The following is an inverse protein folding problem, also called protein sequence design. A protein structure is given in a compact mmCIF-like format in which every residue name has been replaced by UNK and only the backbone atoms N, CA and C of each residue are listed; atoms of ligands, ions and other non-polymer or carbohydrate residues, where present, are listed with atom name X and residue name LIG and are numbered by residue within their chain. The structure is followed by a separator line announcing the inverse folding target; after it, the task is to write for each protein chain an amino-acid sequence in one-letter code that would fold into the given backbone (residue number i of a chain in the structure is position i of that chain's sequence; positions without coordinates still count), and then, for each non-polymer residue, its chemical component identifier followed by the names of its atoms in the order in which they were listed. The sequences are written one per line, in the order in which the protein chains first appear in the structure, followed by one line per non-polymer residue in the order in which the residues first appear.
data_IF_003494014413
#
_entry.id   IF_003494014413
#
_cell.length_a   1.000
_cell.length_b   1.000
_cell.length_c   1.000
_cell.angle_alpha   90.00
_cell.angle_beta   90.00
_cell.angle_gamma   90.00
#
_symmetry.space_group_name_H-M   'P 1'
#
loop_
_entity.id
_entity.type
_entity.pdbx_description
1 polymer ?
#
# COMPACT_ATOMS: atom_id res chain seq x y z
N UNK A 1 15.53 6.71 0.87
CA UNK A 1 15.68 6.33 2.31
C UNK A 1 14.48 5.59 2.76
N UNK A 2 12.87 5.92 1.98
CA UNK A 2 12.19 5.11 2.67
C UNK A 2 11.79 3.74 1.92
N UNK A 3 12.19 3.88 0.86
CA UNK A 3 12.69 2.18 0.35
C UNK A 3 13.75 1.36 1.09
N UNK A 4 14.68 1.82 1.73
CA UNK A 4 15.69 1.56 2.23
C UNK A 4 15.49 1.07 3.59
N UNK A 5 14.44 1.87 4.41
CA UNK A 5 13.66 1.88 5.52
C UNK A 5 13.04 0.39 5.58
N UNK A 6 12.37 0.58 4.53
CA UNK A 6 11.46 -0.32 4.35
C UNK A 6 12.09 -2.35 3.89
N UNK A 7 13.37 -2.25 3.25
CA UNK A 7 13.76 -3.30 2.73
C UNK A 7 15.08 -3.85 3.86
N UNK A 8 15.44 -2.95 4.87
CA UNK A 8 16.27 -3.25 6.34
C UNK A 8 15.36 -4.00 7.16
N UNK A 9 13.93 -3.59 7.44
CA UNK A 9 13.26 -4.08 8.07
C UNK A 9 12.14 -5.42 7.84
N UNK A 10 12.15 -5.63 6.35
CA UNK A 10 11.61 -6.76 5.51
C UNK A 10 12.74 -7.58 5.89
N UNK A 11 14.39 -7.45 5.44
CA UNK A 11 15.33 -8.66 5.51
C UNK A 11 15.71 -8.88 6.95
N UNK A 12 15.15 -7.80 8.01
CA UNK A 12 15.73 -8.64 9.57
C UNK A 12 14.68 -9.05 9.91
N UNK A 13 13.55 -9.51 9.10
CA UNK A 13 12.65 -10.35 9.97
C UNK A 13 11.89 -9.74 11.17
N UNK A 14 11.60 -8.42 11.26
CA UNK A 14 11.16 -7.59 11.90
C UNK A 14 9.34 -7.53 11.65
N UNK A 15 9.24 -7.74 10.32
CA UNK A 15 7.83 -7.82 9.59
C UNK A 15 7.03 -9.05 10.02
N UNK A 16 7.77 -9.81 10.48
CA UNK A 16 7.66 -11.44 11.00
C UNK A 16 7.08 -11.75 12.11
N UNK A 17 8.33 -10.71 13.27
CA UNK A 17 7.82 -10.34 14.69
C UNK A 17 6.56 -9.78 14.50
N UNK A 18 6.35 -9.11 14.09
CA UNK A 18 5.19 -7.93 14.08
C UNK A 18 4.33 -8.57 13.79
N UNK A 19 3.97 -9.08 12.91
CA UNK A 19 2.92 -10.36 12.64
C UNK A 19 2.36 -11.29 13.48
N UNK A 20 3.64 -11.89 14.21
CA UNK A 20 3.68 -13.01 15.43
C UNK A 20 2.63 -12.48 16.41
N UNK A 21 3.45 -10.40 16.48
CA UNK A 21 2.96 -10.08 17.91
C UNK A 21 1.46 -9.32 17.38
N UNK A 22 0.94 -9.45 16.63
CA UNK A 22 -0.55 -9.20 16.08
C UNK A 22 -1.11 -10.19 16.20
N UNK A 23 -1.25 -11.39 15.62
CA UNK A 23 -1.41 -12.65 15.26
C UNK A 23 -1.75 -13.18 16.93
N UNK A 24 -0.63 -12.85 17.95
CA UNK A 24 -1.13 -13.33 19.28
C UNK A 24 -1.90 -12.44 20.14
N UNK A 25 -1.83 -11.17 20.45
CA UNK A 25 -3.23 -10.12 20.17
C UNK A 25 -4.17 -10.40 19.99
N UNK A 26 -4.55 -10.66 18.60
CA UNK A 26 -6.08 -11.20 18.52
C UNK A 26 -6.06 -12.85 18.52
N UNK A 27 -6.01 -13.57 20.18
CA UNK A 27 -6.26 -14.69 20.34
C UNK A 27 -7.89 -14.74 20.72
N UNK A 28 -8.25 -15.95 19.84
CA UNK A 28 -9.85 -15.84 20.78
C UNK A 28 -10.66 -14.79 19.43
N UNK A 29 -9.89 -14.13 18.58
CA UNK A 29 -10.68 -13.12 17.55
C UNK A 29 -11.06 -14.54 16.25
N UNK A 30 -12.10 -14.70 15.95
CA UNK A 30 -12.37 -15.49 13.99
C UNK A 30 -11.55 -15.01 13.45
N UNK A 31 -11.15 -15.88 12.26
CA UNK A 31 -10.07 -15.46 11.46
C UNK A 31 -9.21 -15.17 11.98
N UNK A 32 -8.25 -15.22 13.12
CA UNK A 32 -7.29 -13.90 13.51
C UNK A 32 -6.38 -14.03 12.45
N UNK A 33 -5.91 -15.17 11.60
CA UNK A 33 -4.79 -15.19 10.91
C UNK A 33 -5.38 -14.30 9.55
N UNK A 34 -6.34 -14.25 9.05
CA UNK A 34 -7.21 -12.99 8.49
C UNK A 34 -6.93 -12.03 8.50
N UNK A 35 -7.50 -11.43 9.93
CA UNK A 35 -7.36 -10.39 10.49
C UNK A 35 -5.78 -9.52 10.43
N UNK A 36 -4.89 -10.61 11.32
CA UNK A 36 -3.60 -10.45 11.27
C UNK A 36 -3.15 -9.86 10.49
N UNK A 37 -3.00 -10.64 8.79
CA UNK A 37 -2.79 -10.10 7.91
C UNK A 37 -3.09 -9.02 7.13
N UNK A 38 -3.89 -8.79 7.07
CA UNK A 38 -4.65 -6.89 7.16
C UNK A 38 -3.86 -6.64 8.16
N UNK A 39 -3.84 -6.53 9.40
CA UNK A 39 -3.60 -4.98 10.30
C UNK A 39 -1.85 -5.26 10.33
N UNK A 40 -1.38 -6.56 10.10
CA UNK A 40 0.01 -6.65 9.73
C UNK A 40 0.58 -5.78 8.38
N UNK A 41 -0.19 -6.15 7.10
CA UNK A 41 0.12 -5.27 6.40
C UNK A 41 -0.20 -3.96 6.36
N UNK A 42 -1.11 -2.93 6.88
CA UNK A 42 -1.28 -2.05 7.39
C UNK A 42 -0.46 -1.37 8.16
N UNK A 43 0.24 -2.20 9.32
CA UNK A 43 1.42 -1.55 10.10
C UNK A 43 2.58 -1.66 9.18
N UNK A 44 2.95 -2.49 8.23
CA UNK A 44 4.20 -2.87 7.44
C UNK A 44 4.36 -1.59 6.41
N UNK A 45 2.43 -1.41 5.55
CA UNK A 45 2.58 -0.39 4.86
C UNK A 45 3.03 0.69 5.26
N UNK A 46 3.07 1.35 6.18
CA UNK A 46 3.71 2.23 6.93
C UNK A 46 5.27 2.63 7.17
N UNK A 47 6.07 1.47 6.93
CA UNK A 47 7.67 1.58 6.80
C UNK A 47 8.06 1.34 5.37
N UNK A 48 7.13 0.11 4.33
CA UNK A 48 7.75 0.46 3.25
C UNK A 48 7.32 0.97 1.98
N UNK A 49 5.92 1.38 2.10
CA UNK A 49 5.15 2.10 1.29
C UNK A 49 4.97 1.95 -0.12
N UNK A 50 5.33 0.56 -0.57
CA UNK A 50 5.11 -0.09 -1.87
C UNK A 50 4.06 -1.19 -1.32
N UNK A 51 3.37 -1.54 -2.60
CA UNK A 51 2.13 -2.93 -2.11
C UNK A 51 2.69 -4.15 -2.78
N UNK A 52 3.63 -3.72 -3.87
CA UNK A 52 4.70 -4.87 -4.33
C UNK A 52 5.20 -6.03 -3.01
N UNK A 53 6.29 -4.68 -2.32
CA UNK A 53 6.80 -5.46 -1.42
C UNK A 53 6.28 -5.86 0.03
N UNK A 54 4.88 -5.68 0.06
CA UNK A 54 4.09 -5.75 1.16
C UNK A 54 3.58 -7.31 0.92
N UNK A 55 2.82 -7.40 -0.49
CA UNK A 55 2.66 -8.62 -1.54
C UNK A 55 3.76 -9.65 -0.66
N UNK A 56 4.91 -9.21 -1.13
CA UNK A 56 6.06 -10.57 -1.10
C UNK A 56 6.53 -10.71 0.17
N UNK A 57 6.64 -9.83 0.94
CA UNK A 57 6.79 -10.16 2.57
C UNK A 57 5.69 -10.75 3.17
N UNK A 58 4.48 -10.39 2.99
CA UNK A 58 3.23 -11.10 3.90
C UNK A 58 2.94 -12.44 3.23
N UNK A 59 3.37 -12.91 1.53
CA UNK A 59 3.24 -14.43 1.41
C UNK A 59 3.81 -15.24 1.68
N UNK A 60 5.08 -14.96 2.60
CA UNK A 60 6.65 -15.15 3.01
C UNK A 60 6.01 -15.45 4.41
N UNK A 61 5.37 -14.34 5.03
CA UNK A 61 4.82 -14.36 7.00
C UNK A 61 3.75 -14.73 6.92
N UNK A 62 2.70 -14.88 6.59
CA UNK A 62 1.11 -15.23 6.57
C UNK A 62 0.91 -16.78 6.03
N UNK A 63 0.76 -16.38 4.60
CA UNK A 63 0.66 -17.79 3.72
C UNK A 63 1.02 -18.79 4.43
N UNK A 64 2.69 -19.61 4.83
CA UNK A 64 2.48 -20.30 5.48
C UNK A 64 2.00 -20.92 6.90
N UNK A 65 1.48 -19.86 7.56
CA UNK A 65 0.95 -20.28 8.98
C UNK A 65 -0.91 -20.52 8.79
N UNK A 66 -1.24 -19.75 7.31
CA UNK A 66 -2.35 -19.89 7.28
C UNK A 66 -2.94 -21.31 6.64
N UNK A 67 -1.68 -21.63 5.50
CA UNK A 67 -1.93 -22.90 5.28
C UNK A 67 -1.83 -24.38 5.79
N UNK A 68 -0.79 -23.83 7.29
CA UNK A 68 -0.52 -24.90 8.28
C UNK A 68 -1.93 -25.00 8.90
N UNK A 69 -3.28 -23.83 9.44
CA UNK A 69 -4.28 -23.40 9.92
C UNK A 69 -5.31 -23.81 9.17
N UNK A 70 -5.27 -24.72 7.87
CA UNK A 70 -6.26 -25.15 6.99
C UNK A 70 -7.07 -24.05 6.66
N UNK A 71 -6.34 -22.65 6.25
CA UNK A 71 -7.52 -21.76 5.86
C UNK A 71 -7.52 -21.95 3.97
N UNK A 72 -8.56 -21.54 3.32
CA UNK A 72 -9.04 -22.07 2.26
C UNK A 72 -8.01 -21.13 1.38
N UNK A 73 -7.45 -21.65 0.46
CA UNK A 73 -6.32 -21.01 0.05
C UNK A 73 -6.80 -19.59 -0.84
N UNK A 74 -8.65 -19.65 -1.15
CA UNK A 74 -8.54 -18.20 -2.46
C UNK A 74 -8.90 -16.94 -1.11
N UNK A 75 -9.37 -17.70 0.12
CA UNK A 75 -9.37 -16.09 1.08
C UNK A 75 -7.74 -16.15 1.99
N UNK A 76 -7.23 -16.94 2.06
CA UNK A 76 -5.44 -16.71 2.86
C UNK A 76 -4.60 -16.24 1.60
N UNK A 77 -4.75 -16.24 0.07
CA UNK A 77 -4.08 -15.73 -0.83
C UNK A 77 -4.74 -14.18 -1.14
N UNK A 78 -6.16 -14.43 -1.49
CA UNK A 78 -7.23 -13.19 -1.59
C UNK A 78 -6.32 -11.61 -0.15
N UNK A 79 -6.43 -12.33 1.35
CA UNK A 79 -6.05 -11.45 2.42
C UNK A 79 -5.15 -10.86 1.88
N UNK A 80 -3.93 -11.69 1.59
CA UNK A 80 -2.52 -10.90 1.28
C UNK A 80 -2.51 -10.47 0.22
N UNK A 81 -2.80 -10.21 -0.71
CA UNK A 81 -3.01 -9.84 -2.40
C UNK A 81 -3.74 -8.43 -2.04
N UNK A 82 -5.02 -8.71 -1.60
CA UNK A 82 -6.00 -7.36 -0.66
C UNK A 82 -5.43 -6.25 -0.38
N UNK A 83 -4.66 -6.82 1.24
CA UNK A 83 -4.39 -6.04 2.02
C UNK A 83 -3.12 -5.27 1.65
N UNK A 84 -2.77 -5.60 0.77
CA UNK A 84 -0.93 -5.22 0.23
C UNK A 84 -1.51 -3.94 -0.10
N UNK A 85 -2.54 -3.58 -0.94
CA UNK A 85 -2.93 -2.34 -1.76
C UNK A 85 -2.81 -0.83 -0.95
N UNK A 86 -2.83 -1.64 0.80
CA UNK A 86 -2.72 -0.34 1.93
C UNK A 86 -1.05 -0.07 1.92
N UNK A 87 -0.23 -0.66 1.21
CA UNK A 87 1.22 -0.20 0.68
C UNK A 87 1.68 1.12 0.30
N UNK A 88 0.13 1.56 -0.43
CA UNK A 88 0.36 2.76 -1.76
C UNK A 88 -0.24 3.76 -0.73
N UNK A 89 -1.67 3.57 0.02
CA UNK A 89 -2.11 4.73 0.80
C UNK A 89 -1.69 4.76 1.89
N UNK A 90 -1.57 3.61 3.00
CA UNK A 90 -0.76 4.47 4.12
C UNK A 90 0.16 4.94 4.53
N UNK A 91 0.59 6.28 4.72
CA UNK A 91 2.14 7.15 4.81
C UNK A 91 2.86 6.32 5.68
N UNK A 92 4.00 6.40 5.29
CA UNK A 92 4.66 7.01 3.96
C UNK A 92 4.84 6.27 2.85
N UNK A 93 4.32 6.52 2.31
CA UNK A 93 3.78 6.30 0.47
C UNK A 93 4.31 6.18 -0.39
N UNK A 94 5.81 5.60 -1.12
CA UNK A 94 6.08 6.06 -2.23
C UNK A 94 5.26 6.61 -3.53
N UNK A 95 3.68 6.42 -3.55
CA UNK A 95 3.14 6.84 -4.33
C UNK A 95 2.60 8.32 -3.95
N UNK A 96 2.43 8.32 -2.82
CA UNK A 96 1.90 10.00 -2.23
C UNK A 96 3.07 10.98 -2.75
N UNK A 97 4.59 10.31 -2.46
CA UNK A 97 5.52 11.06 -2.49
C UNK A 97 5.76 11.73 -3.96
N UNK A 98 5.69 10.54 -5.18
CA UNK A 98 5.69 10.44 -6.22
C UNK A 98 4.74 11.60 -7.04
N UNK A 99 3.56 11.42 -6.21
CA UNK A 99 2.06 12.40 -7.08
C UNK A 99 2.60 13.69 -6.31
N UNK A 100 3.05 13.77 -4.90
CA UNK A 100 3.23 15.11 -4.72
C UNK A 100 5.09 16.00 -5.09
N UNK A 101 5.37 15.35 -5.98
CA UNK A 101 6.69 15.90 -6.61
C UNK A 101 6.07 16.16 -7.81
N UNK A 102 5.09 15.86 -9.06
CA UNK A 102 4.51 16.03 -9.85
C UNK A 102 3.87 17.00 -9.77
N UNK A 103 2.90 17.40 -8.91
CA UNK A 103 1.49 18.29 -8.02
C UNK A 103 2.51 20.08 -8.03
N UNK A 104 3.15 19.38 -7.14
CA UNK A 104 3.94 20.34 -6.37
C UNK A 104 3.07 20.46 -4.97
N UNK A 105 2.51 19.75 -4.70
CA UNK A 105 2.04 19.50 -3.13
C UNK A 105 2.55 19.14 -2.24
N UNK A 106 2.34 19.89 -0.94
CA UNK A 106 3.18 19.05 0.15
C UNK A 106 2.56 17.66 0.73
N UNK A 107 3.96 17.14 0.75
CA UNK A 107 4.40 15.65 0.72
C UNK A 107 3.71 15.67 2.50
N UNK A 108 3.86 16.03 3.38
CA UNK A 108 3.13 16.33 4.41
C UNK A 108 1.71 16.32 4.89
N UNK A 109 1.21 16.93 3.89
CA UNK A 109 -0.13 16.89 3.77
C UNK A 109 -0.82 15.49 2.93
N UNK A 110 -0.31 15.41 1.72
CA UNK A 110 -0.80 13.87 1.12
C UNK A 110 -0.55 12.91 2.08
N UNK A 111 0.14 12.77 2.74
CA UNK A 111 0.73 11.57 3.82
C UNK A 111 -0.47 11.62 5.11
N UNK A 112 -1.18 13.08 5.54
CA UNK A 112 -2.48 13.27 6.37
C UNK A 112 -3.51 12.36 5.95
N UNK A 113 -3.20 12.93 4.39
CA UNK A 113 -5.09 12.90 3.23
C UNK A 113 -4.97 10.81 3.32
N UNK A 114 -3.85 10.70 2.96
CA UNK A 114 -4.24 9.10 2.91
C UNK A 114 -4.35 8.30 4.62
N UNK A 115 -4.46 8.66 5.34
CA UNK A 115 -4.64 7.88 6.86
C UNK A 115 -6.30 7.78 7.15
N UNK A 116 -7.36 8.76 6.91
CA UNK A 116 -8.67 8.42 6.93
C UNK A 116 -8.95 7.23 6.63
N UNK A 117 -8.67 7.48 4.99
CA UNK A 117 -9.11 6.02 3.96
C UNK A 117 -8.42 5.19 4.39
N UNK A 118 -6.93 5.19 4.22
CA UNK A 118 -6.50 3.65 5.26
C UNK A 118 -7.06 3.27 5.74
N UNK A 119 -7.27 3.70 7.30
CA UNK A 119 -7.85 3.15 8.24
C UNK A 119 -9.32 2.57 7.97
N UNK A 120 -10.11 3.35 7.11
CA UNK A 120 -11.47 3.08 6.63
C UNK A 120 -11.08 1.61 6.04
N UNK A 121 -10.16 1.69 4.77
CA UNK A 121 -10.43 0.48 3.75
C UNK A 121 -9.67 -0.51 5.19
N UNK A 122 -8.76 -0.39 6.01
CA UNK A 122 -7.69 -1.45 6.88
C UNK A 122 -8.90 -2.52 7.87
N UNK A 123 -10.04 -1.74 7.97
CA UNK A 123 -11.14 -1.68 9.12
C UNK A 123 -11.85 -2.35 8.23
N UNK A 124 -12.19 -2.30 6.97
CA UNK A 124 -13.23 -2.95 6.10
C UNK A 124 -12.81 -4.12 5.56
N UNK A 125 -11.30 -4.58 5.47
CA UNK A 125 -10.99 -5.69 5.16
C UNK A 125 -10.55 -6.13 6.13
N UNK A 126 -10.39 -5.98 7.59
CA UNK A 126 -10.22 -6.76 8.54
C UNK A 126 -11.75 -7.54 8.87
N UNK A 127 -12.70 -6.37 8.77
CA UNK A 127 -14.53 -6.75 9.32
C UNK A 127 -14.37 -8.07 8.08
N UNK A 128 -14.20 -7.78 6.93
CA UNK A 128 -14.15 -8.81 6.10
C UNK A 128 -14.33 -9.99 5.72
N UNK A 129 -12.80 -10.26 6.45
CA UNK A 129 -12.19 -11.57 7.09
C UNK A 129 -12.80 -12.38 8.57
N UNK A 130 -13.07 -11.58 9.25
CA UNK A 130 -13.74 -11.80 10.50
C UNK A 130 -15.40 -12.08 9.99
N UNK A 131 -15.91 -11.76 9.23
CA UNK A 131 -17.34 -12.12 8.71
C UNK A 131 -17.63 -13.18 7.93
N UNK A 132 -16.24 -13.59 6.92
CA UNK A 132 -15.93 -15.21 6.86
C UNK A 132 -15.58 -15.66 7.81
N UNK A 133 -14.69 -15.44 8.54
CA UNK A 133 -14.46 -16.96 9.25
C UNK A 133 -16.25 -17.11 10.27
N UNK A 134 -16.51 -16.30 10.88
CA UNK A 134 -17.67 -16.35 11.55
C UNK A 134 -19.15 -17.12 10.60
N UNK A 135 -19.21 -16.51 10.03
CA UNK A 135 -20.14 -16.99 8.61
C UNK A 135 -19.66 -18.45 8.36
N UNK A 136 -18.33 -18.85 7.78
CA UNK A 136 -18.46 -19.93 7.69
C UNK A 136 -16.87 -20.28 8.30
N UNK A 137 -17.25 -21.49 9.84
CA UNK A 137 -15.46 -21.37 10.06
C UNK A 137 -14.66 -22.12 9.44
N UNK A 138 -15.04 -23.30 8.37
CA UNK A 138 -14.44 -23.49 8.01
C UNK A 138 -13.20 -23.42 6.81
N UNK A 139 -14.06 -21.98 6.44
CA UNK A 139 -13.18 -21.03 5.01
C UNK A 139 -11.08 -20.60 6.35
N UNK A 140 -11.31 -20.20 7.53
CA UNK A 140 -10.65 -19.90 8.59
C UNK A 140 -10.58 -20.38 9.76
N UNK A 141 -10.07 -22.29 9.83
CA UNK A 141 -10.24 -22.79 10.85
C UNK A 141 -9.65 -22.20 11.78
N UNK A 142 -9.52 -22.30 12.90
CA UNK A 142 -8.46 -21.57 14.09
C UNK A 142 -7.36 -22.57 14.45
N UNK A 143 -6.34 -22.09 14.45
CA UNK A 143 -4.95 -22.74 14.33
C UNK A 143 -4.66 -23.88 15.76
N UNK A 144 -4.51 -24.92 15.86
CA UNK A 144 -4.60 -25.58 16.91
C UNK A 144 -3.74 -25.03 17.85
N UNK A 145 -3.89 -25.42 19.38
CA UNK A 145 -3.48 -24.92 20.73
C UNK A 145 -1.70 -25.32 20.61
N UNK A 146 -1.07 -26.06 19.99
CA UNK A 146 -0.31 -26.56 19.91
C UNK A 146 0.88 -25.65 19.69
N UNK A 147 0.48 -24.65 18.50
CA UNK A 147 1.38 -23.50 18.47
C UNK A 147 1.32 -22.27 18.97
N UNK A 148 0.41 -22.31 19.59
CA UNK A 148 0.26 -21.43 20.34
C UNK A 148 0.99 -20.86 21.73
N UNK A 149 1.12 -22.29 22.38
CA UNK A 149 2.04 -22.14 23.48
C UNK A 149 3.51 -21.92 23.72
N UNK A 150 4.23 -21.28 22.40
CA UNK A 150 5.01 -20.59 22.16
C UNK A 150 5.05 -18.96 23.12
N UNK A 151 5.62 -18.82 23.95
CA UNK A 151 5.66 -17.66 24.25
C UNK A 151 6.27 -16.33 23.51
N UNK A 152 6.14 -14.82 23.32
CA UNK A 152 6.56 -14.08 22.26
C UNK A 152 8.01 -13.92 23.40
N UNK A 153 8.82 -14.26 23.16
CA UNK A 153 10.38 -13.70 23.24
C UNK A 153 10.55 -12.50 23.26
N UNK A 154 11.36 -11.73 24.52
CA UNK A 154 11.63 -10.32 24.65
C UNK A 154 12.00 -10.14 23.30
N UNK A 155 13.03 -10.34 22.68
CA UNK A 155 13.50 -9.68 21.57
C UNK A 155 12.66 -9.99 20.35
N UNK A 156 11.39 -10.67 20.60
CA UNK A 156 10.21 -10.75 19.28
C UNK A 156 9.43 -9.34 19.57
N UNK A 157 9.45 -9.28 20.68
CA UNK A 157 8.01 -8.40 21.28
C UNK A 157 9.32 -6.86 20.88
N UNK A 158 10.33 -6.88 21.74
CA UNK A 158 10.79 -5.70 20.91
C UNK A 158 10.77 -5.20 19.84
N UNK A 159 11.50 -6.11 18.73
CA UNK A 159 11.46 -5.91 17.46
C UNK A 159 9.91 -5.47 16.81
N UNK A 160 8.78 -6.21 17.24
CA UNK A 160 7.89 -6.02 16.72
C UNK A 160 7.27 -4.64 17.09
N UNK A 161 7.55 -4.33 18.93
CA UNK A 161 7.06 -2.51 19.15
C UNK A 161 7.83 -1.63 18.57
N UNK A 162 9.40 -2.12 18.09
CA UNK A 162 9.95 -0.89 17.50
C UNK A 162 9.91 -0.51 16.11
N UNK A 163 8.43 -1.40 15.10
CA UNK A 163 8.21 -0.81 13.98
C UNK A 163 6.91 0.14 14.04
N UNK A 164 6.41 -0.43 15.25
CA UNK A 164 5.19 0.57 15.58
C UNK A 164 6.09 2.05 16.33
N UNK A 165 6.64 2.06 17.11
CA UNK A 165 7.54 3.19 17.73
C UNK A 165 8.38 3.98 16.33
N UNK A 166 9.12 3.24 15.36
CA UNK A 166 9.20 4.18 14.07
C UNK A 166 8.45 4.76 13.30
N UNK A 167 7.21 3.92 13.12
CA UNK A 167 6.09 4.40 12.30
C UNK A 167 5.69 5.88 13.44
N UNK A 168 5.76 6.03 14.59
CA UNK A 168 5.09 7.06 15.68
C UNK A 168 6.49 7.87 15.81
N UNK A 169 7.61 7.74 15.38
CA UNK A 169 8.85 8.71 15.27
C UNK A 169 8.53 9.72 13.66
N UNK A 170 8.51 8.74 12.96
CA UNK A 170 8.36 9.17 11.60
C UNK A 170 7.45 9.83 10.94
N UNK A 171 6.01 9.52 11.40
CA UNK A 171 4.68 10.65 10.94
C UNK A 171 4.72 11.90 12.24
N UNK A 172 4.53 11.04 13.19
CA UNK A 172 4.60 12.09 14.01
C UNK A 172 5.85 13.43 14.34
N UNK A 173 6.66 12.83 13.61
CA UNK A 173 7.97 13.80 13.36
C UNK A 173 7.50 15.23 12.62
N UNK A 174 6.66 14.13 11.01
CA UNK A 174 6.55 14.65 9.89
C UNK A 174 5.24 16.11 10.54
N UNK A 175 4.21 15.34 11.08
CA UNK A 175 2.81 16.28 11.26
C UNK A 175 2.93 16.89 13.06
N UNK A 176 3.81 16.81 13.35
CA UNK A 176 4.38 17.68 14.76
C UNK A 176 5.43 18.75 13.94
N UNK A 177 5.67 18.87 12.37
CA UNK A 177 6.68 19.57 12.36
C UNK A 177 7.71 19.66 12.41
N UNK A 178 8.16 18.57 13.15
CA UNK A 178 9.41 18.36 13.55
C UNK A 178 10.80 18.46 12.78
N UNK A 179 9.88 17.27 11.70
CA UNK A 179 10.98 16.91 10.42
C UNK A 179 10.49 17.11 8.83
N UNK A 180 10.82 17.49 7.99
CA UNK A 180 10.37 17.67 7.02
C UNK A 180 10.40 16.30 6.42
N UNK A 181 9.91 15.65 5.45
CA UNK A 181 9.44 14.20 4.75
C UNK A 181 10.62 13.80 4.72
N UNK A 182 11.75 14.12 4.21
CA UNK A 182 13.12 14.12 3.81
C UNK A 182 14.10 13.80 5.00
N UNK A 183 13.67 14.52 6.20
CA UNK A 183 14.44 14.54 7.53
C UNK A 183 13.97 12.67 8.08
N UNK A 184 12.64 12.80 8.04
CA UNK A 184 11.65 11.83 8.98
C UNK A 184 12.21 10.32 7.97
N UNK A 185 12.40 10.30 6.38
CA UNK A 185 13.07 9.05 5.67
C UNK A 185 14.66 9.19 6.45
N UNK A 186 15.61 9.71 6.24
CA UNK A 186 17.05 10.23 6.69
C UNK A 186 16.75 9.39 8.36
N UNK A 187 15.74 9.38 9.17
CA UNK A 187 15.85 9.23 10.37
C UNK A 187 15.08 7.79 10.79
N UNK A 188 14.29 7.69 9.76
CA UNK A 188 13.17 6.19 9.41
C UNK A 188 14.53 5.50 8.95
N UNK A 189 15.40 5.74 7.97
CA UNK A 189 16.08 5.21 7.55
C UNK A 189 17.25 4.34 8.63
N UNK A 190 17.95 5.52 9.09
CA UNK A 190 18.85 5.19 10.31
C UNK A 190 18.41 4.43 11.68
N UNK A 191 17.00 4.27 11.99
CA UNK A 191 16.45 3.79 13.00
C UNK A 191 15.97 2.00 12.59
N UNK A 192 15.95 2.07 11.33
CA UNK A 192 15.55 0.46 10.57
C UNK A 192 17.08 0.15 10.60
N UNK A 193 17.81 0.87 10.29
CA UNK A 193 19.17 0.21 10.23
C UNK A 193 19.77 -0.60 11.78
N UNK A 194 19.23 0.47 12.46
CA UNK A 194 19.61 0.10 13.64
C UNK A 194 18.89 -1.43 14.62
N UNK A 195 18.22 -1.39 13.97
CA UNK A 195 16.82 -2.27 14.41
C UNK A 195 17.37 -3.85 13.75
N UNK A 196 17.97 -3.63 12.15
CA UNK A 196 18.61 -4.68 11.35
C UNK A 196 19.87 -4.85 12.06
N UNK A 197 20.37 -4.52 12.35
CA UNK A 197 21.86 -4.51 13.57
C UNK A 197 21.72 -5.44 14.60
N UNK A 198 20.33 -4.75 15.64
CA UNK A 198 19.85 -5.86 16.40
C UNK A 198 19.12 -6.95 16.45
N UNK A 199 18.72 -7.33 15.56
CA UNK A 199 18.14 -8.16 14.72
C UNK A 199 19.55 -9.33 14.34
N UNK A 200 21.00 -9.08 14.09
CA UNK A 200 22.19 -9.48 13.56
C UNK A 200 22.26 -9.39 12.15
N UNK A 201 21.67 -8.86 11.23
CA UNK A 201 21.96 -8.46 10.10
C UNK A 201 23.25 -8.51 9.61
N UNK A 202 23.67 -9.13 9.32
CA UNK A 202 25.27 -9.23 8.46
C UNK A 202 25.96 -8.45 7.52
N UNK A 203 26.68 -7.95 7.10
CA UNK A 203 27.10 -6.81 6.09
C UNK A 203 26.64 -7.06 4.35
N UNK A 204 26.39 -8.40 4.25
CA UNK A 204 26.16 -8.77 3.12
C UNK A 204 24.50 -8.67 3.04
N UNK A 205 23.80 -8.35 3.90
CA UNK A 205 22.28 -8.07 4.01
C UNK A 205 22.23 -6.77 3.88
N UNK A 206 22.96 -5.40 4.66
CA UNK A 206 23.36 -4.40 3.99
C UNK A 206 23.53 -3.74 3.05
N UNK A 207 24.96 -4.61 2.57
CA UNK A 207 25.41 -4.07 0.96
C UNK A 207 24.08 -4.17 0.19
N UNK A 208 23.55 -5.67 0.22
CA UNK A 208 22.24 -5.95 -0.49
C UNK A 208 20.89 -5.11 -0.40
N UNK A 209 20.77 -4.48 0.63
CA UNK A 209 19.43 -4.23 0.88
C UNK A 209 19.84 -2.32 0.59
N UNK A 210 21.16 -1.89 0.38
CA UNK A 210 21.31 -0.66 -0.28
C UNK A 210 21.38 -0.63 -1.96
N UNK A 211 21.63 -1.64 -2.35
CA UNK A 211 21.43 -2.15 -3.83
C UNK A 211 20.29 -2.62 -4.13
N UNK A 212 19.54 -3.34 -3.78
CA UNK A 212 18.24 -3.21 -4.22
C UNK A 212 17.45 -1.83 -3.43
N UNK A 213 17.70 -1.23 -3.19
CA UNK A 213 16.82 0.29 -2.49
C UNK A 213 17.35 0.81 -4.03
N UNK A 214 18.68 1.09 -4.22
CA UNK A 214 18.97 1.46 -5.78
C UNK A 214 18.45 1.19 -7.08
N UNK A 215 18.66 0.14 -6.79
CA UNK A 215 17.62 -0.19 -8.25
C UNK A 215 15.70 -0.05 -8.28
N UNK A 216 15.50 -0.11 -7.20
CA UNK A 216 14.13 0.83 -7.25
C UNK A 216 14.42 1.95 -7.05
N UNK A 217 14.93 2.85 -6.56
CA UNK A 217 14.70 3.98 -6.83
C UNK A 217 15.52 5.34 -7.95
N UNK A 218 16.16 4.32 -8.57
CA UNK A 218 17.31 4.86 -9.72
C UNK A 218 16.05 4.29 -11.31
N UNK A 219 15.36 3.53 -11.60
CA UNK A 219 14.33 3.81 -12.30
C UNK A 219 13.11 4.65 -11.78
N UNK A 220 12.69 4.96 -10.94
CA UNK A 220 11.60 5.84 -10.52
C UNK A 220 12.49 7.53 -11.21
N UNK A 221 13.58 7.87 -10.60
CA UNK A 221 14.37 9.23 -10.73
C UNK A 221 14.62 9.47 -12.18
N UNK A 222 14.79 8.17 -12.97
CA UNK A 222 14.49 8.39 -14.36
C UNK A 222 13.61 9.29 -15.32
N UNK A 223 12.20 8.06 -14.67
CA UNK A 223 11.05 8.26 -14.98
C UNK A 223 10.26 9.65 -14.59
N UNK A 224 10.85 10.37 -13.26
CA UNK A 224 10.70 11.53 -12.73
C UNK A 224 11.26 12.69 -13.52
N UNK A 225 12.21 12.61 -13.91
CA UNK A 225 12.83 13.69 -14.99
C UNK A 225 11.89 13.69 -16.41
N UNK A 226 11.86 12.28 -16.98
CA UNK A 226 11.14 12.70 -18.06
C UNK A 226 9.93 12.84 -18.24
N UNK A 227 9.04 12.79 -16.89
CA UNK A 227 7.64 13.34 -16.38
C UNK A 227 7.96 14.42 -16.47
N UNK A 228 8.55 14.72 -15.81
CA UNK A 228 8.67 16.57 -15.48
C UNK A 228 8.91 16.89 -16.98
N UNK A 229 9.73 16.61 -17.94
CA UNK A 229 10.13 16.64 -19.15
C UNK A 229 9.02 17.28 -19.96
N UNK A 230 7.80 15.82 -19.82
CA UNK A 230 6.43 15.75 -20.22
C UNK A 230 5.29 16.46 -19.76
N UNK A 231 5.25 17.00 -18.36
CA UNK A 231 4.45 17.67 -18.06
C UNK A 231 4.82 19.16 -19.00
N UNK A 232 6.30 19.72 -18.61
CA UNK A 232 6.32 20.90 -18.97
C UNK A 232 6.14 20.94 -20.40
N UNK A 233 5.86 20.40 -20.88
CA UNK A 233 5.42 19.90 -22.90
C UNK A 233 4.47 20.34 -22.97
N UNK A 234 3.60 19.66 -22.00
CA UNK A 234 2.10 19.74 -21.99
C UNK A 234 1.31 20.96 -21.49
N UNK A 235 2.51 21.69 -20.62
CA UNK A 235 2.05 23.45 -20.16
C UNK A 235 2.47 24.23 -21.44
N UNK A 236 3.24 23.86 -22.24
CA UNK A 236 3.81 24.86 -23.42
C UNK A 236 3.00 24.52 -24.76
N UNK A 237 2.56 23.82 -24.82
CA UNK A 237 1.53 22.87 -25.53
C UNK A 237 -0.26 23.75 -25.92
N UNK A 238 -0.35 24.14 -25.06
CA UNK A 238 -1.68 25.25 -25.10
C UNK A 238 -2.75 23.61 -24.97
N UNK A 239 -2.42 22.39 -24.73
CA UNK A 239 -3.09 21.24 -24.72
C UNK A 239 -4.43 21.43 -23.70
N UNK A 240 -4.19 22.06 -22.29
CA UNK A 240 -5.29 22.36 -21.49
C UNK A 240 -6.56 23.18 -22.12
N UNK A 241 -6.14 23.96 -22.70
CA UNK A 241 -6.95 24.69 -23.60
C UNK A 241 -8.15 23.74 -24.26
N UNK A 242 -7.56 22.60 -25.76
CA UNK A 242 -7.65 21.83 -26.13
C UNK A 242 -8.43 20.35 -25.39
N UNK A 243 -8.08 20.41 -24.36
CA UNK A 243 -8.65 19.50 -23.36
C UNK A 243 -9.81 20.52 -22.93
N UNK A 244 -9.95 21.46 -22.15
CA UNK A 244 -11.28 22.24 -21.44
C UNK A 244 -12.37 22.28 -22.61
N UNK A 245 -11.78 22.88 -24.25
CA UNK A 245 -12.94 23.03 -25.16
C UNK A 245 -13.55 21.54 -25.61
N UNK A 246 -12.54 20.81 -25.42
CA UNK A 246 -13.40 19.06 -25.98
C UNK A 246 -14.23 19.07 -24.83
N UNK A 247 -13.66 19.01 -23.49
CA UNK A 247 -14.84 18.68 -22.66
C UNK A 247 -16.18 19.25 -22.54
N UNK A 248 -16.46 20.86 -22.96
CA UNK A 248 -17.18 21.51 -23.32
C UNK A 248 -17.85 21.17 -24.46
N UNK A 249 -16.91 20.83 -25.28
CA UNK A 249 -17.96 20.81 -26.49
C UNK A 249 -18.65 19.36 -26.60
N UNK A 250 -17.66 18.29 -25.72
CA UNK A 250 -18.75 16.76 -25.63
C UNK A 250 -19.84 16.96 -24.90
N UNK A 251 -19.86 18.08 -23.75
CA UNK A 251 -20.80 18.34 -22.51
C UNK A 251 -20.69 17.16 -21.65
N UNK A 252 -19.05 16.98 -21.40
CA UNK A 252 -18.90 16.17 -20.31
C UNK A 252 -18.86 17.07 -18.57
N UNK A 253 -19.53 16.61 -17.92
CA UNK A 253 -20.04 17.10 -16.58
C UNK A 253 -18.27 16.77 -15.82
N UNK A 254 -18.08 16.65 -14.74
CA UNK A 254 -17.32 16.60 -13.54
C UNK A 254 -17.39 15.44 -12.88
N UNK A 255 -18.88 14.47 -12.81
CA UNK A 255 -18.54 13.21 -12.89
C UNK A 255 -18.51 12.75 -13.66
N UNK A 256 -18.60 12.76 -14.88
CA UNK A 256 -18.24 12.03 -16.55
C UNK A 256 -16.84 11.76 -16.57
N UNK A 257 -16.28 12.95 -15.92
CA UNK A 257 -14.65 13.08 -16.10
C UNK A 257 -14.04 12.26 -15.28
N UNK A 258 -14.12 12.51 -14.07
CA UNK A 258 -14.07 11.40 -12.76
C UNK A 258 -14.27 9.56 -13.67
N UNK A 259 -15.20 9.17 -13.96
CA UNK A 259 -15.55 8.40 -14.01
C UNK A 259 -14.86 7.98 -15.39
N UNK A 260 -14.03 8.37 -16.23
CA UNK A 260 -13.23 8.37 -17.05
C UNK A 260 -12.25 8.15 -17.05
N UNK A 261 -11.72 8.98 -15.86
CA UNK A 261 -10.10 9.04 -15.88
C UNK A 261 -10.35 7.59 -14.80
N UNK A 262 -11.12 7.08 -13.78
CA UNK A 262 -11.40 5.94 -12.96
C UNK A 262 -11.28 4.57 -13.81
N UNK A 263 -11.82 4.79 -15.16
CA UNK A 263 -11.61 3.57 -16.34
C UNK A 263 -10.52 3.44 -16.94
N UNK A 264 -9.68 4.57 -16.94
CA UNK A 264 -7.91 4.52 -17.45
C UNK A 264 -7.40 4.51 -16.43
N UNK A 265 -7.52 4.83 -15.59
CA UNK A 265 -7.01 3.95 -14.17
C UNK A 265 -6.77 2.60 -13.75
N UNK A 266 -7.76 2.00 -14.04
CA UNK A 266 -8.49 0.56 -14.02
C UNK A 266 -7.60 -0.06 -14.96
N UNK A 267 -7.76 0.13 -15.95
CA UNK A 267 -7.15 -0.20 -17.62
C UNK A 267 -5.34 -0.30 -17.84
N UNK A 268 -5.08 0.90 -17.27
CA UNK A 268 -3.68 0.96 -17.50
C UNK A 268 -2.98 0.08 -15.84
N UNK A 269 -3.76 0.07 -14.75
CA UNK A 269 -3.49 -0.97 -14.04
C UNK A 269 -3.92 -2.33 -14.01
N UNK A 270 -4.09 -2.76 -14.97
CA UNK A 270 -3.98 -3.93 -15.31
C UNK A 270 -2.59 -4.22 -16.23
N UNK A 271 -1.95 -3.37 -16.60
CA UNK A 271 -0.82 -3.31 -17.47
C UNK A 271 0.56 -2.78 -17.29
N UNK A 272 0.24 -1.76 -16.43
CA UNK A 272 1.53 -0.79 -15.88
C UNK A 272 1.71 -0.97 -14.25
N UNK A 273 3.10 -0.60 -13.92
CA UNK A 273 2.85 0.08 -12.37
C UNK A 273 2.50 1.11 -12.24
N UNK A 274 2.44 1.30 -10.64
CA UNK A 274 1.70 2.44 -10.35
C UNK A 274 1.93 3.75 -10.56
N UNK A 275 3.41 3.69 -10.18
CA UNK A 275 4.38 5.26 -10.76
C UNK A 275 4.70 5.18 -11.94
N UNK A 276 4.34 4.28 -12.91
CA UNK A 276 4.18 4.76 -14.14
C UNK A 276 3.15 5.62 -14.70
N UNK A 277 2.20 4.75 -14.01
CA UNK A 277 0.38 5.53 -13.79
C UNK A 277 0.12 6.58 -13.93
N UNK A 278 0.64 7.16 -12.64
CA UNK A 278 0.50 8.15 -12.32
C UNK A 278 1.56 9.44 -12.87
N UNK A 279 2.97 8.94 -13.34
CA UNK A 279 3.66 9.77 -14.36
C UNK A 279 3.50 9.98 -15.73
N UNK A 280 2.33 9.70 -16.10
CA UNK A 280 1.93 9.20 -17.33
C UNK A 280 0.57 10.32 -17.23
N UNK A 281 -0.28 9.91 -16.20
CA UNK A 281 -2.09 10.25 -16.42
C UNK A 281 -2.02 11.67 -15.53
N UNK A 282 -1.50 11.89 -14.69
CA UNK A 282 -1.30 12.73 -13.27
C UNK A 282 -1.35 14.40 -13.88
N UNK A 283 -0.33 15.27 -14.58
CA UNK A 283 -0.37 15.44 -15.58
C UNK A 283 -1.37 16.58 -16.31
N UNK A 284 -2.23 15.31 -16.46
CA UNK A 284 -3.10 15.45 -17.84
C UNK A 284 -4.54 16.12 -16.77
N UNK A 285 -4.46 14.88 -15.78
CA UNK A 285 -5.83 14.18 -14.94
C UNK A 285 -5.79 15.99 -14.21
N UNK A 286 -4.60 16.23 -13.52
CA UNK A 286 -5.16 17.63 -12.72
C UNK A 286 -5.80 18.70 -13.37
N UNK A 287 -5.65 18.71 -14.72
CA UNK A 287 -5.59 19.92 -15.40
C UNK A 287 -7.71 19.58 -15.47
N UNK A 288 -8.19 18.49 -15.43
CA UNK A 288 -9.53 17.81 -15.66
C UNK A 288 -9.98 17.44 -14.66
N UNK A 289 -9.32 17.53 -13.52
CA UNK A 289 -10.10 17.43 -12.12
C UNK A 289 -11.05 18.06 -11.20
N UNK A 290 -11.21 19.65 -12.62
CA UNK A 290 -11.81 20.47 -11.75
C UNK A 290 -12.15 21.14 -10.54
N UNK A 291 -13.38 21.41 -9.63
CA UNK A 291 -13.25 21.99 -8.41
C UNK A 291 -12.82 21.20 -7.49
N UNK A 292 -12.28 19.95 -7.55
CA UNK A 292 -11.83 19.02 -6.49
C UNK A 292 -10.99 19.44 -5.85
N UNK A 293 -10.83 18.95 -4.53
CA UNK A 293 -9.71 19.40 -3.15
C UNK A 293 -8.24 18.51 -4.04
N UNK A 294 -7.31 18.73 -4.24
CA UNK A 294 -6.50 18.23 -4.80
C UNK A 294 -5.44 17.23 -4.02
N UNK A 295 -5.88 17.25 -2.50
CA UNK A 295 -5.50 15.77 -1.51
C UNK A 295 -6.38 14.65 -1.47
N UNK A 296 -7.85 15.01 -2.07
CA UNK A 296 -8.65 14.19 -2.12
C UNK A 296 -8.88 13.36 -3.31
N UNK A 297 -8.56 14.36 -4.24
CA UNK A 297 -7.90 13.84 -5.75
C UNK A 297 -6.85 13.21 -5.56
N UNK A 298 -5.57 12.66 -5.04
CA UNK A 298 -4.92 12.71 -5.09
C UNK A 298 -5.24 10.93 -4.52
N UNK A 299 -5.64 10.64 -3.20
CA UNK A 299 -6.45 9.52 -2.69
C UNK A 299 -7.44 8.82 -3.57
N UNK A 300 -8.07 9.56 -4.36
CA UNK A 300 -8.91 8.88 -5.31
C UNK A 300 -8.03 8.24 -6.31
N UNK A 301 -7.30 8.83 -6.99
CA UNK A 301 -6.68 8.57 -7.79
C UNK A 301 -5.42 7.03 -7.86
N UNK A 302 -4.72 7.40 -6.25
CA UNK A 302 -4.14 6.38 -5.71
C UNK A 302 -5.29 4.45 -5.57
N UNK A 303 -6.37 5.26 -5.39
CA UNK A 303 -7.24 3.74 -5.16
C UNK A 303 -7.79 2.99 -6.33
N UNK A 304 -8.03 4.27 -7.41
CA UNK A 304 -8.42 3.71 -8.50
C UNK A 304 -7.21 2.72 -9.32
N UNK A 305 -6.11 3.44 -8.86
CA UNK A 305 -4.79 2.58 -9.77
C UNK A 305 -4.07 1.27 -8.75
N UNK A 306 -4.78 1.22 -7.44
CA UNK A 306 -3.81 0.31 -7.26
C UNK A 306 -5.05 -0.65 -6.78
N UNK A 307 -6.37 -0.47 -6.96
CA UNK A 307 -7.55 -1.49 -7.75
C UNK A 307 -7.28 -1.81 -8.99
N UNK A 308 -7.04 -1.62 -9.88
CA UNK A 308 -6.23 -1.90 -11.36
C UNK A 308 -5.14 -2.69 -11.25
N UNK A 309 -4.11 -2.76 -10.21
CA UNK A 309 -3.11 -3.70 -9.94
C UNK A 309 -3.94 -5.42 -9.15
N UNK A 310 -4.86 -5.29 -9.35
CA UNK A 310 -5.55 -5.92 -8.65
C UNK A 310 -6.95 -7.15 -9.76
N UNK A 311 -6.70 -6.27 -10.41
CA UNK A 311 -7.22 -6.55 -11.88
C UNK A 311 -7.39 -7.33 -13.00
N UNK A 312 -7.60 -7.84 -13.10
CA UNK A 312 -7.35 -9.38 -14.75
C UNK A 312 -7.21 -8.37 -15.76
N UNK A 313 -6.64 -8.45 -16.41
CA UNK A 313 -5.44 -9.69 -16.98
C UNK A 313 -4.17 -10.11 -16.20
N UNK A 314 -3.38 -9.07 -15.67
CA UNK A 314 -1.98 -9.42 -15.27
C UNK A 314 -2.71 -8.81 -13.54
N UNK A 315 -2.70 -7.88 -13.20
CA UNK A 315 -2.79 -7.69 -11.76
C UNK A 315 -1.19 -7.52 -11.31
N UNK A 316 -0.85 -7.20 -11.32
CA UNK A 316 0.65 -7.34 -11.00
C UNK A 316 0.93 -7.86 -9.63
N UNK A 317 0.03 -7.25 -8.38
CA UNK A 317 0.17 -7.42 -6.95
C UNK A 317 -0.13 -9.24 -7.28
N UNK A 318 -1.03 -9.52 -8.07
CA UNK A 318 -1.73 -11.04 -7.72
C UNK A 318 -0.60 -11.95 -8.28
N UNK A 319 0.23 -11.57 -9.57
CA UNK A 319 1.31 -12.27 -9.78
C UNK A 319 2.15 -12.45 -9.20
N UNK A 320 2.76 -11.32 -8.42
CA UNK A 320 3.56 -11.07 -7.31
C UNK A 320 3.75 -12.26 -6.06
N UNK A 321 2.09 -12.44 -5.65
CA UNK A 321 1.86 -13.28 -4.74
C UNK A 321 2.00 -14.64 -5.21
N UNK A 322 1.77 -15.04 -6.58
CA UNK A 322 1.65 -16.66 -7.02
C UNK A 322 3.37 -16.43 -7.59
N UNK A 323 4.04 -15.88 -7.85
CA UNK A 323 5.65 -16.13 -7.71
C UNK A 323 6.13 -16.71 -6.26
N UNK A 324 5.81 -15.46 -5.42
CA UNK A 324 6.20 -15.98 -4.15
C UNK A 324 5.89 -17.56 -3.50
N UNK A 325 4.30 -17.73 -3.35
CA UNK A 325 4.15 -18.63 -3.27
C UNK A 325 4.65 -19.84 -4.06
N UNK A 326 4.88 -19.92 -5.54
CA UNK A 326 5.49 -20.60 -6.33
C UNK A 326 6.70 -20.90 -5.90
N UNK A 327 7.94 -19.81 -5.73
CA UNK A 327 9.03 -20.57 -5.76
C UNK A 327 9.12 -20.97 -3.79
N UNK A 328 8.10 -20.83 -2.93
CA UNK A 328 7.87 -21.73 -1.65
C UNK A 328 7.28 -23.52 -1.79
N UNK A 329 7.22 -23.22 -3.38
CA UNK A 329 6.32 -25.12 -3.33
C UNK A 329 5.27 -25.38 -3.90
N UNK A 330 4.52 -23.97 -3.85
CA UNK A 330 2.92 -24.06 -3.34
C UNK A 330 2.18 -23.73 -5.09
N UNK A 331 1.77 -24.48 -5.58
CA UNK A 331 0.74 -24.21 -6.66
C UNK A 331 -0.51 -23.46 -6.60
N UNK A 332 -0.38 -22.36 -6.09
CA UNK A 332 -2.45 -22.11 -5.88
C UNK A 332 -2.08 -21.24 -7.55
N UNK A 333 -3.64 -21.18 -8.08
CA UNK A 333 -3.80 -20.89 -9.76
C UNK A 333 -3.88 -19.47 -9.53
N UNK A 334 -3.51 -18.72 -10.34
CA UNK A 334 -4.05 -17.33 -10.44
C UNK A 334 -5.55 -17.12 -10.26
N UNK A 335 -6.20 -17.97 -11.28
CA UNK A 335 -7.79 -17.39 -10.87
C UNK A 335 -8.12 -18.07 -9.35
N UNK A 336 -7.71 -18.70 -8.50
CA UNK A 336 -7.87 -18.65 -7.32
C UNK A 336 -7.45 -17.43 -6.29
N UNK A 337 -6.66 -16.84 -6.62
CA UNK A 337 -5.77 -15.22 -6.29
C UNK A 337 -6.64 -14.72 -6.61
N UNK A 338 -6.95 -13.96 -7.81
CA UNK A 338 -7.58 -13.10 -8.31
C UNK A 338 -9.25 -12.96 -8.03
N UNK A 339 -10.54 -14.03 -7.56
CA UNK A 339 -11.20 -14.47 -6.93
C UNK A 339 -10.80 -13.95 -5.48
N UNK A 340 -10.32 -14.32 -4.98
CA UNK A 340 -9.99 -14.03 -3.72
C UNK A 340 -9.74 -12.50 -2.82
N UNK A 341 -9.19 -11.59 -4.28
CA UNK A 341 -8.96 -10.71 -4.25
C UNK A 341 -10.19 -9.41 -4.99
N UNK A 342 -11.44 -10.20 -5.12
CA UNK A 342 -12.60 -9.43 -5.48
C UNK A 342 -13.14 -8.62 -4.24
N UNK A 343 -13.57 -9.29 -3.62
CA UNK A 343 -13.96 -8.86 -2.61
C UNK A 343 -13.24 -7.41 -1.78
N UNK A 344 -11.95 -7.17 -1.70
CA UNK A 344 -11.31 -5.88 -1.20
C UNK A 344 -10.92 -5.27 -2.29
N UNK A 345 -10.87 -5.22 -3.64
CA UNK A 345 -11.29 -4.50 -4.94
C UNK A 345 -12.51 -3.80 -4.48
N UNK A 346 -13.64 -4.63 -4.23
CA UNK A 346 -14.73 -3.74 -4.57
C UNK A 346 -14.65 -2.92 -3.57
N UNK A 347 -14.43 -3.04 -1.95
CA UNK A 347 -14.04 -2.32 -0.50
C UNK A 347 -13.47 -1.34 -1.29
N UNK A 348 -12.12 -0.86 -2.00
CA UNK A 348 -11.21 -0.17 -2.83
C UNK A 348 -12.17 0.83 -3.67
N UNK A 349 -12.85 0.64 -4.06
CA UNK A 349 -13.61 1.32 -5.26
C UNK A 349 -14.51 2.17 -4.65
N UNK A 350 -15.42 1.14 -3.42
CA UNK A 350 -16.29 1.85 -2.23
C UNK A 350 -15.72 3.02 -1.20
N UNK A 351 -14.35 2.91 -1.03
CA UNK A 351 -13.70 3.51 -0.45
C UNK A 351 -13.44 4.91 -1.20
N UNK A 352 -12.56 4.72 -2.27
CA UNK A 352 -12.58 5.47 -3.79
C UNK A 352 -14.22 6.39 -4.36
N UNK A 353 -15.01 5.95 -3.81
CA UNK A 353 -16.40 6.80 -4.23
C UNK A 353 -16.47 7.55 -3.10
N UNK A 354 -16.47 6.89 -1.72
CA UNK A 354 -16.62 7.68 -0.97
C UNK A 354 -15.65 9.15 -0.45
N UNK A 355 -14.20 9.12 -1.15
CA UNK A 355 -13.60 10.05 -1.09
C UNK A 355 -14.03 11.04 -2.27
N UNK A 356 -14.57 10.35 -3.41
CA UNK A 356 -15.33 11.06 -4.33
C UNK A 356 -16.37 12.44 -3.75
N UNK A 357 -17.10 11.33 -3.14
CA UNK A 357 -18.50 12.45 -2.81
C UNK A 357 -18.43 12.77 -1.63
N UNK A 358 -17.05 12.47 -0.81
CA UNK A 358 -17.26 13.33 0.17
C UNK A 358 -15.88 13.68 0.36
N UNK A 359 -15.17 14.02 0.16
CA UNK A 359 -13.68 14.99 0.08
C UNK A 359 -12.95 15.16 1.00
N UNK A 360 -13.84 15.70 2.14
CA UNK A 360 -13.65 16.09 3.34
C UNK A 360 -13.04 14.59 4.44
N UNK A 361 -13.32 13.58 4.06
CA UNK A 361 -12.20 12.39 4.75
C UNK A 361 -10.83 12.22 4.24
N UNK A 362 -10.89 12.72 3.34
CA UNK A 362 -8.97 13.04 3.34
C UNK A 362 -8.31 14.27 3.43
N UNK A 363 -8.99 15.53 3.04
CA UNK A 363 -8.93 16.73 2.81
C UNK A 363 -8.84 17.51 4.11
N UNK A 364 -10.12 17.05 5.17
CA UNK A 364 -10.39 17.49 6.77
C UNK A 364 -9.07 17.15 7.49
N UNK A 365 -8.23 16.65 7.61
CA UNK A 365 -7.10 16.55 8.16
C UNK A 365 -5.94 17.00 7.93
N UNK A 366 -5.68 17.21 6.57
CA UNK A 366 -4.94 18.37 6.02
C UNK A 366 -4.55 19.77 6.86
N UNK A 367 -5.67 20.07 7.53
CA UNK A 367 -6.03 22.07 7.90
C UNK A 367 -5.17 21.86 9.16
N UNK A 368 -4.35 20.89 9.74
CA UNK A 368 -4.14 20.71 10.87
C UNK A 368 -2.48 20.40 10.79
N UNK A 369 -1.79 19.78 9.51
CA UNK A 369 -0.45 20.07 9.28
C UNK A 369 -0.02 21.01 8.05
#
# INVERSE_FOLDING_TARGET
LFVLMGDFLSRSGAAGDLYTLINKGLKGVPGRLGVATVTGNAAFAAVTGTSIASAAAFSRIAWPEMKKAGYDPQLAAGSIAGSACLGMLIPPSVLLIVWGIITEDSIGKLFVAGVIPGIILSLMFAFYNLSKAVINPKLAPEPDSIGDTAKITRKQFLSGMSIIGLIVVVLGGIWGGIFTPTEAAGMGALASFAIALFKGMRWKGIVESVIDAGKTSAPIMILLITAGMYSRFLSLSDIDSVIVDAMTSYGLNDTMILVMMVVIWLVLGMLLDSISIILLTVPLFILMAGDMNPYAFAIFGILAIEAGLLTPPFGLIVYTVKGVLAAGGDNVSLGTIFKGSIPYWIMMLIVMLLVAFFPEIASWPTQFV
#
